data_IF_449201261466
#
_entry.id   IF_449201261466
#
_cell.length_a   1.000
_cell.length_b   1.000
_cell.length_c   1.000
_cell.angle_alpha   90.00
_cell.angle_beta   90.00
_cell.angle_gamma   90.00
#
_symmetry.space_group_name_H-M   'P 1'
#
loop_
_entity.id
_entity.type
_entity.pdbx_description
1 polymer ?
#
# COMPACT_ATOMS: atom_id res chain seq x y z
N UNK A 1 5.77 -2.85 -10.24
CA UNK A 1 4.79 -2.46 -9.63
C UNK A 1 4.34 -0.94 -9.61
N UNK A 2 3.05 -0.49 -9.91
CA UNK A 2 2.65 0.89 -10.18
C UNK A 2 1.33 1.22 -9.23
N UNK A 3 1.26 3.04 -9.08
CA UNK A 3 0.31 3.12 -8.20
C UNK A 3 -1.07 3.36 -8.30
N UNK A 4 -1.60 3.19 -9.20
CA UNK A 4 -3.04 3.37 -10.12
C UNK A 4 -3.68 2.22 -10.43
N UNK A 5 -3.33 1.23 -9.42
CA UNK A 5 -3.48 -0.73 -9.35
C UNK A 5 -3.43 -0.81 -7.71
N UNK A 6 -4.50 -1.26 -7.02
CA UNK A 6 -3.92 -2.18 -5.72
C UNK A 6 -3.25 -2.84 -6.04
N UNK A 7 -2.08 -2.34 -4.37
CA UNK A 7 -0.93 -3.02 -4.82
C UNK A 7 -0.94 -4.39 -3.80
N UNK A 8 -2.04 -5.30 -2.78
CA UNK A 8 -2.98 -6.10 -3.06
C UNK A 8 -3.00 -7.19 -4.31
N UNK A 9 -3.36 -5.98 -4.93
CA UNK A 9 -3.40 -7.54 -6.92
C UNK A 9 -2.40 -7.43 -7.29
N UNK A 10 -1.50 -6.46 -7.28
CA UNK A 10 -0.36 -6.36 -8.05
C UNK A 10 0.64 -7.68 -7.04
N UNK A 11 0.66 -7.81 -5.74
CA UNK A 11 1.40 -8.65 -4.63
C UNK A 11 0.90 -10.23 -5.28
N UNK A 12 -0.25 -10.34 -5.17
CA UNK A 12 -0.98 -11.72 -5.39
C UNK A 12 -0.06 -12.42 -6.83
N UNK A 13 -0.53 -11.21 -7.85
CA UNK A 13 0.46 -11.45 -9.29
C UNK A 13 1.64 -11.76 -8.85
N UNK A 14 2.38 -11.41 -8.18
CA UNK A 14 4.00 -11.04 -8.07
C UNK A 14 4.08 -12.95 -7.36
N UNK A 15 3.07 -13.13 -6.37
CA UNK A 15 2.77 -14.66 -5.73
C UNK A 15 2.83 -16.07 -6.94
N UNK A 16 2.10 -15.46 -7.82
CA UNK A 16 1.94 -16.73 -8.99
C UNK A 16 2.80 -17.04 -9.64
N UNK A 17 3.53 -15.64 -10.07
CA UNK A 17 4.59 -16.12 -10.42
C UNK A 17 6.07 -16.47 -10.18
N UNK A 18 6.33 -16.31 -8.95
CA UNK A 18 6.89 -17.08 -7.76
C UNK A 18 6.69 -18.91 -8.00
N UNK A 19 5.25 -18.24 -7.74
CA UNK A 19 4.96 -20.26 -7.90
C UNK A 19 4.79 -20.87 -8.99
N UNK A 20 4.72 -20.27 -10.15
CA UNK A 20 5.06 -20.78 -11.51
C UNK A 20 6.36 -21.34 -11.35
N UNK A 21 7.08 -20.44 -10.95
CA UNK A 21 8.76 -20.70 -11.10
C UNK A 21 8.75 -22.13 -9.87
N UNK A 22 7.91 -22.22 -8.75
CA UNK A 22 8.23 -23.44 -8.27
C UNK A 22 7.81 -24.73 -8.73
N UNK A 23 6.89 -24.63 -10.15
CA UNK A 23 6.18 -25.74 -10.51
C UNK A 23 7.15 -26.09 -11.70
N UNK A 24 8.00 -25.20 -12.09
CA UNK A 24 8.87 -25.57 -13.02
C UNK A 24 10.23 -26.47 -12.07
N UNK A 25 10.18 -26.73 -11.16
CA UNK A 25 11.18 -27.01 -10.34
C UNK A 25 12.06 -25.91 -10.28
N UNK A 26 12.07 -24.62 -10.49
CA UNK A 26 12.83 -23.53 -9.74
C UNK A 26 12.73 -23.08 -8.65
N UNK A 27 13.48 -23.27 -7.50
CA UNK A 27 13.60 -22.82 -6.26
C UNK A 27 14.32 -21.57 -6.41
N UNK A 28 12.97 -20.22 -6.11
CA UNK A 28 13.95 -18.99 -5.79
C UNK A 28 14.30 -18.51 -3.77
N UNK A 29 15.64 -18.14 -4.06
CA UNK A 29 15.92 -18.33 -2.39
C UNK A 29 14.76 -17.24 -2.11
N UNK A 30 14.05 -17.37 -0.64
CA UNK A 30 13.05 -16.13 0.02
C UNK A 30 14.18 -14.50 -0.06
N UNK A 31 15.06 -14.80 0.49
CA UNK A 31 15.80 -13.20 0.07
C UNK A 31 15.75 -12.57 -1.27
N UNK A 32 15.53 -13.39 -1.97
CA UNK A 32 16.14 -12.89 -3.63
C UNK A 32 14.15 -12.52 -3.89
N UNK A 33 13.27 -13.67 -3.65
CA UNK A 33 11.79 -13.01 -3.58
C UNK A 33 11.91 -11.95 -3.22
N UNK A 34 11.91 -11.73 -1.42
CA UNK A 34 11.75 -10.75 -1.25
C UNK A 34 12.31 -9.40 -1.72
N UNK A 35 13.85 -9.18 -1.82
CA UNK A 35 14.62 -8.30 -2.50
C UNK A 35 14.10 -7.43 -3.76
N UNK A 36 13.35 -8.52 -4.57
CA UNK A 36 12.59 -8.80 -5.71
C UNK A 36 11.55 -7.49 -5.83
N UNK A 37 10.64 -8.24 -5.02
CA UNK A 37 9.20 -7.22 -4.28
C UNK A 37 9.60 -6.47 -3.77
N UNK A 38 10.59 -6.09 -2.71
CA UNK A 38 11.30 -4.20 -2.73
C UNK A 38 11.22 -3.43 -3.94
N UNK A 39 12.31 -4.35 -4.73
CA UNK A 39 12.71 -3.36 -5.64
C UNK A 39 11.76 -3.15 -6.89
N UNK A 40 10.92 -3.83 -6.91
CA UNK A 40 9.31 -3.65 -7.88
C UNK A 40 8.58 -2.88 -7.44
N UNK A 41 8.61 -2.40 -6.12
CA UNK A 41 7.43 -1.55 -5.22
C UNK A 41 7.29 0.00 -6.12
N UNK A 42 6.43 0.70 -6.41
CA UNK A 42 6.52 2.08 -6.33
C UNK A 42 7.65 3.03 -5.11
N UNK A 43 7.96 4.42 -6.36
CA UNK A 43 8.05 5.39 -4.88
C UNK A 43 7.80 5.52 -3.70
N UNK A 44 6.39 5.97 -4.13
CA UNK A 44 5.39 6.07 -2.70
C UNK A 44 5.10 5.27 -2.09
N UNK A 45 6.13 3.78 -2.36
CA UNK A 45 5.86 2.72 -1.38
C UNK A 45 7.48 2.90 -0.58
N UNK A 46 8.25 3.65 -0.87
CA UNK A 46 9.24 3.14 -0.40
C UNK A 46 9.42 3.15 1.10
N UNK A 47 8.56 4.12 2.09
CA UNK A 47 8.20 4.18 3.40
C UNK A 47 7.77 2.98 4.17
N UNK A 48 7.46 1.89 2.90
CA UNK A 48 7.12 0.71 3.91
C UNK A 48 8.03 -0.24 4.21
N UNK A 49 9.12 -0.22 3.40
CA UNK A 49 10.41 -0.21 3.05
C UNK A 49 11.41 0.39 4.60
N UNK A 50 11.00 1.71 4.31
CA UNK A 50 12.16 2.32 5.69
C UNK A 50 11.93 1.77 7.00
N UNK A 51 10.31 1.86 7.06
CA UNK A 51 10.04 1.38 8.84
C UNK A 51 10.38 0.11 8.82
N UNK A 52 10.53 -0.92 8.23
CA UNK A 52 11.21 -1.95 8.38
C UNK A 52 12.75 -1.89 8.67
N UNK A 53 13.53 -1.30 8.20
CA UNK A 53 14.98 -1.32 8.77
C UNK A 53 15.25 -0.71 9.41
N UNK A 54 14.52 0.22 10.58
CA UNK A 54 14.77 0.92 12.02
C UNK A 54 14.34 -0.03 12.77
N UNK A 55 14.33 -1.67 12.45
CA UNK A 55 14.47 -2.76 13.16
C UNK A 55 15.21 -3.68 12.45
N UNK A 56 16.67 -3.76 12.95
CA UNK A 56 17.79 -4.67 12.94
C UNK A 56 17.27 -6.02 12.19
N UNK A 57 15.86 -6.86 12.26
CA UNK A 57 15.61 -8.36 11.71
C UNK A 57 15.87 -8.10 10.11
N UNK A 58 15.78 -9.12 10.12
CA UNK A 58 16.00 -10.02 8.48
C UNK A 58 14.35 -9.10 8.06
N UNK A 59 13.76 -8.87 7.00
CA UNK A 59 12.71 -8.82 6.53
C UNK A 59 12.51 -10.13 5.89
N UNK A 60 11.38 -10.17 6.57
CA UNK A 60 10.83 -11.75 5.74
C UNK A 60 9.88 -11.01 4.50
N UNK A 61 9.21 -12.03 3.35
CA UNK A 61 8.60 -11.55 3.01
C UNK A 61 7.19 -11.80 2.82
N UNK A 62 6.88 -12.39 4.25
CA UNK A 62 5.33 -12.07 5.11
C UNK A 62 5.32 -10.75 5.57
N UNK A 63 6.50 -10.47 6.08
CA UNK A 63 6.57 -8.78 6.94
C UNK A 63 6.53 -8.06 5.58
N UNK A 64 6.99 -7.65 4.64
CA UNK A 64 6.73 -6.96 3.69
C UNK A 64 5.42 -6.87 3.19
N UNK A 65 4.85 -8.17 3.32
CA UNK A 65 3.20 -7.66 2.60
C UNK A 65 2.07 -7.81 3.39
N UNK A 66 2.35 -7.67 5.01
CA UNK A 66 1.55 -7.35 5.90
C UNK A 66 1.81 -5.78 6.02
N UNK A 67 3.12 -5.63 6.05
CA UNK A 67 3.06 -3.95 5.57
C UNK A 67 2.73 -3.39 4.77
N UNK A 68 2.33 -3.49 3.69
CA UNK A 68 1.47 -3.33 2.16
C UNK A 68 0.70 -3.48 2.51
N UNK A 69 -0.35 -4.63 2.79
CA UNK A 69 -1.67 -4.72 3.28
C UNK A 69 -2.04 -3.06 4.23
N UNK A 70 -1.33 -2.88 5.38
CA UNK A 70 -1.63 -2.07 6.62
C UNK A 70 -1.50 -0.59 5.79
N UNK A 71 -0.57 -0.19 4.99
CA UNK A 71 -0.82 1.11 4.43
C UNK A 71 -1.65 1.33 3.22
N UNK A 72 -1.96 0.46 2.21
CA UNK A 72 -2.79 0.11 1.45
C UNK A 72 -4.23 0.63 1.86
N UNK A 73 -4.70 -0.17 3.38
CA UNK A 73 -6.01 0.03 3.80
C UNK A 73 -5.99 1.49 4.63
N UNK A 74 -5.18 2.10 5.04
CA UNK A 74 -4.43 3.33 6.02
C UNK A 74 -4.69 4.18 4.57
N UNK A 75 -4.18 4.08 3.18
CA UNK A 75 -4.75 5.10 2.21
C UNK A 75 -6.17 5.04 1.61
N UNK A 76 -6.70 4.47 2.01
CA UNK A 76 -8.23 3.92 1.46
C UNK A 76 -9.02 4.69 2.79
N UNK A 77 -8.44 4.48 3.76
CA UNK A 77 -9.38 5.37 5.17
C UNK A 77 -9.24 6.85 4.93
N UNK A 78 -7.64 7.50 4.52
CA UNK A 78 -7.41 8.51 4.16
C UNK A 78 -8.07 9.06 3.13
N UNK A 79 -8.66 8.53 1.96
CA UNK A 79 -9.38 9.05 1.01
C UNK A 79 -11.32 8.99 1.45
N UNK A 80 -11.68 8.36 2.25
CA UNK A 80 -12.74 8.42 2.56
C UNK A 80 -12.79 9.70 3.65
N UNK A 81 -11.79 9.92 5.11
CA UNK A 81 -11.75 10.49 5.40
C UNK A 81 -11.97 12.26 5.19
N UNK A 82 -11.04 12.29 3.64
CA UNK A 82 -10.87 13.91 2.81
C UNK A 82 -12.18 13.44 2.11
N UNK A 83 -12.83 12.61 1.33
CA UNK A 83 -13.90 12.55 0.84
C UNK A 83 -15.21 13.17 2.00
N UNK A 84 -15.07 13.17 2.84
CA UNK A 84 -16.42 13.37 4.03
C UNK A 84 -16.02 15.03 5.01
N UNK A 85 -14.74 15.00 4.65
CA UNK A 85 -14.27 16.31 4.74
C UNK A 85 -15.03 17.55 3.89
N UNK A 86 -14.71 17.37 2.65
CA UNK A 86 -15.25 17.91 1.47
C UNK A 86 -16.36 18.21 1.47
N UNK A 87 -17.30 16.95 1.86
CA UNK A 87 -18.70 17.25 1.67
C UNK A 87 -19.30 18.14 3.18
N UNK A 88 -18.63 18.34 4.25
CA UNK A 88 -19.05 18.43 5.34
C UNK A 88 -18.77 20.64 5.29
N UNK A 89 -18.05 20.54 4.10
CA UNK A 89 -17.53 22.09 3.99
C UNK A 89 -18.69 23.13 3.31
N UNK A 90 -19.64 22.48 2.73
CA UNK A 90 -20.75 23.11 1.68
C UNK A 90 -21.65 23.55 2.46
N UNK A 91 -22.10 23.65 3.85
CA UNK A 91 -23.32 24.51 4.32
C UNK A 91 -22.60 25.15 5.84
N UNK A 92 -22.23 26.55 5.58
CA UNK A 92 -22.97 27.65 6.00
C UNK A 92 -22.36 29.05 5.65
N UNK A 93 -22.67 29.48 4.67
CA UNK A 93 -22.92 30.75 3.89
C UNK A 93 -24.42 31.13 3.48
N UNK A 94 -24.33 32.06 4.22
CA UNK A 94 -26.19 32.82 3.73
C UNK A 94 -27.33 32.56 4.72
N UNK A 95 -27.51 33.20 5.59
CA UNK A 95 -28.52 34.00 5.59
C UNK A 95 -28.08 34.70 7.18
N UNK A 96 -27.47 36.00 6.87
CA UNK A 96 -27.30 37.28 8.08
C UNK A 96 -28.55 38.22 7.15
N UNK A 97 -30.17 38.21 7.72
CA UNK A 97 -30.82 39.68 7.53
C UNK A 97 -31.56 39.44 8.32
N UNK A 98 -30.98 40.45 9.12
CA UNK A 98 -32.27 41.34 10.56
C UNK A 98 -33.06 42.18 9.69
N UNK A 99 -34.08 42.17 9.89
CA UNK A 99 -34.70 43.73 9.74
C UNK A 99 -36.41 42.87 9.82
N UNK A 100 -37.35 43.77 10.42
CA UNK A 100 -37.71 44.78 11.94
C UNK A 100 -39.09 44.53 11.90
#
# INVERSE_FOLDING_TARGET
MVDDKSMLYQIHEYHILVNNFKKEEIFLPERFVTGCLIGKLPESWRDCINTSKHKKKKVSLKDVITHISIKENNRIRDTFDEEEEFCSNATIMENTRPNK
#
